data_IF_212183546918
#
_entry.id   IF_212183546918
#
_cell.length_a   1.000
_cell.length_b   1.000
_cell.length_c   1.000
_cell.angle_alpha   90.00
_cell.angle_beta   90.00
_cell.angle_gamma   90.00
#
_symmetry.space_group_name_H-M   'P 1'
#
loop_
_entity.id
_entity.type
_entity.pdbx_description
1 polymer ?
#
# COMPACT_ATOMS: atom_id res chain seq x y z
N UNK A 1 -12.60 -36.60 27.44
CA UNK A 1 -13.20 -35.73 26.77
C UNK A 1 -12.82 -34.89 25.45
N UNK A 2 -13.66 -34.77 24.33
CA UNK A 2 -13.57 -34.93 23.09
C UNK A 2 -13.38 -32.98 23.10
N UNK A 3 -12.86 -32.31 23.45
CA UNK A 3 -12.61 -30.82 23.26
C UNK A 3 -11.74 -30.54 22.34
N UNK A 4 -11.32 -30.00 21.12
CA UNK A 4 -10.39 -29.75 20.29
C UNK A 4 -10.80 -28.54 19.37
N UNK A 5 -11.64 -28.75 18.22
CA UNK A 5 -12.05 -27.47 17.59
C UNK A 5 -12.89 -26.36 18.37
N UNK A 6 -13.77 -26.67 19.09
CA UNK A 6 -14.38 -25.47 19.62
C UNK A 6 -13.89 -24.86 20.70
N UNK A 7 -13.03 -25.62 21.63
CA UNK A 7 -11.50 -24.53 22.44
C UNK A 7 -10.56 -23.96 21.47
N UNK A 8 -10.34 -24.02 20.35
CA UNK A 8 -9.62 -23.38 19.52
C UNK A 8 -10.36 -22.37 18.56
N UNK A 9 -11.58 -22.23 18.59
CA UNK A 9 -12.22 -21.55 17.71
C UNK A 9 -12.88 -20.00 18.81
N UNK A 10 -13.02 -20.78 20.46
CA UNK A 10 -13.13 -19.79 21.32
C UNK A 10 -11.43 -19.08 21.83
N UNK A 11 -11.19 -19.74 21.80
CA UNK A 11 -9.54 -18.79 22.04
C UNK A 11 -9.43 -17.80 20.67
N UNK A 12 -9.99 -17.93 19.53
CA UNK A 12 -9.67 -17.45 18.57
C UNK A 12 -10.41 -16.14 18.73
N UNK A 13 -11.70 -16.51 18.77
CA UNK A 13 -12.52 -15.27 19.02
C UNK A 13 -11.88 -14.70 20.78
N UNK A 14 -11.44 -14.67 21.52
CA UNK A 14 -10.72 -14.05 22.47
C UNK A 14 -9.66 -12.87 22.14
N UNK A 15 -8.74 -13.59 21.12
CA UNK A 15 -7.70 -13.16 20.46
C UNK A 15 -8.12 -12.08 19.80
N UNK A 16 -9.28 -12.22 19.25
CA UNK A 16 -9.56 -11.50 18.32
C UNK A 16 -10.39 -10.08 19.25
N UNK A 17 -11.30 -10.62 20.18
CA UNK A 17 -11.48 -9.50 20.97
C UNK A 17 -10.35 -8.54 21.84
N UNK A 18 -9.33 -9.32 22.13
CA UNK A 18 -8.15 -8.79 22.54
C UNK A 18 -7.61 -7.50 22.02
N UNK A 19 -7.20 -8.51 20.92
CA UNK A 19 -6.88 -6.89 19.55
C UNK A 19 -7.45 -5.64 19.54
N UNK A 20 -9.04 -5.52 19.21
CA UNK A 20 -9.59 -4.86 18.71
C UNK A 20 -9.34 -3.78 20.07
N UNK A 21 -9.66 -4.69 21.37
CA UNK A 21 -9.56 -3.46 22.48
C UNK A 21 -8.45 -2.96 22.57
N UNK A 22 -7.16 -3.53 21.93
CA UNK A 22 -5.63 -2.51 22.09
C UNK A 22 -5.65 -1.56 21.12
N UNK A 23 -6.46 -1.86 19.91
CA UNK A 23 -6.83 -0.89 18.71
C UNK A 23 -7.39 0.04 19.08
N UNK A 24 -8.24 0.13 20.37
CA UNK A 24 -9.58 0.99 20.72
C UNK A 24 -9.18 1.67 21.69
N UNK A 25 -8.29 0.95 22.42
CA UNK A 25 -7.27 1.43 23.48
C UNK A 25 -6.36 2.92 23.41
N UNK A 26 -5.55 2.47 22.30
CA UNK A 26 -4.99 3.29 21.12
C UNK A 26 -5.19 4.51 20.74
N UNK A 27 -6.33 4.23 20.04
CA UNK A 27 -7.15 5.51 19.68
C UNK A 27 -7.79 6.01 20.35
N UNK A 28 -8.23 5.59 21.85
CA UNK A 28 -8.76 6.81 23.35
C UNK A 28 -7.81 7.60 23.34
N UNK A 29 -6.35 6.72 23.71
CA UNK A 29 -5.38 7.82 23.79
C UNK A 29 -5.14 8.78 23.25
N UNK A 30 -5.20 8.38 21.71
CA UNK A 30 -4.44 9.41 20.65
C UNK A 30 -5.46 10.56 20.95
N UNK A 31 -6.91 10.33 20.95
CA UNK A 31 -8.40 11.35 20.94
C UNK A 31 -8.05 11.93 22.23
N UNK A 32 -7.30 11.55 23.55
CA UNK A 32 -6.89 11.89 24.96
C UNK A 32 -8.54 11.88 25.93
N UNK A 33 -8.61 11.03 25.12
CA UNK A 33 -9.92 10.11 26.27
C UNK A 33 -9.49 9.69 27.72
N UNK A 34 -8.11 9.48 27.76
CA UNK A 34 -7.96 8.68 28.33
C UNK A 34 -6.10 8.75 28.84
N UNK A 35 -5.67 8.83 30.02
CA UNK A 35 -4.29 9.74 30.39
C UNK A 35 -3.18 8.40 30.15
N UNK A 36 -1.94 9.05 29.95
CA UNK A 36 -0.91 8.22 29.89
C UNK A 36 -0.76 6.98 30.58
N UNK A 37 -1.36 7.36 32.19
CA UNK A 37 -0.62 5.76 33.35
C UNK A 37 -1.85 5.07 33.42
N UNK A 38 -3.06 5.31 32.92
CA UNK A 38 -4.56 4.74 32.67
C UNK A 38 -4.10 3.66 31.31
N UNK A 39 -3.26 4.27 30.22
CA UNK A 39 -3.21 3.76 29.33
C UNK A 39 -1.97 2.48 29.23
N UNK A 40 -0.71 3.00 29.70
CA UNK A 40 0.16 2.03 30.02
C UNK A 40 0.13 0.41 31.12
N UNK A 41 -1.33 1.02 31.76
CA UNK A 41 -1.45 0.11 32.68
C UNK A 41 -2.24 -0.45 32.17
N UNK A 42 -3.49 -0.70 31.55
CA UNK A 42 -4.25 -0.88 30.36
C UNK A 42 -3.86 -2.17 29.42
N UNK A 43 -2.84 -1.35 28.99
CA UNK A 43 -2.31 -1.44 27.52
C UNK A 43 -1.10 -2.90 28.28
N UNK A 44 -0.74 -2.88 28.98
CA UNK A 44 0.28 -4.04 29.71
C UNK A 44 -0.65 -5.38 29.70
N UNK A 45 -1.78 -4.99 30.52
CA UNK A 45 -2.91 -6.12 30.68
C UNK A 45 -3.60 -7.05 29.46
N UNK A 46 -3.54 -5.70 28.45
CA UNK A 46 -4.03 -6.37 27.30
C UNK A 46 -3.30 -7.33 26.37
N UNK A 47 -1.76 -6.47 26.09
CA UNK A 47 -0.53 -7.30 25.95
C UNK A 47 -0.63 -8.67 26.42
N UNK A 48 0.18 -8.69 27.59
CA UNK A 48 0.25 -9.60 28.61
C UNK A 48 -1.33 -10.88 28.27
N UNK A 49 -2.20 -10.80 28.50
CA UNK A 49 -3.39 -11.98 28.40
C UNK A 49 -3.68 -12.32 26.68
N UNK A 50 -2.92 -11.03 25.75
CA UNK A 50 -2.71 -11.61 23.99
C UNK A 50 -2.26 -12.59 23.87
N UNK A 51 -0.66 -12.71 24.80
CA UNK A 51 0.26 -13.64 24.56
C UNK A 51 0.23 -14.61 25.42
N UNK A 52 -0.76 -14.80 26.02
CA UNK A 52 -1.37 -15.97 26.83
C UNK A 52 -1.75 -16.39 25.97
N UNK A 53 -3.08 -16.42 25.16
CA UNK A 53 -4.02 -17.00 24.56
C UNK A 53 -3.01 -17.00 22.94
N UNK A 54 -2.71 -16.47 22.71
CA UNK A 54 -1.50 -16.93 21.56
C UNK A 54 -0.91 -17.99 21.32
N UNK A 55 -0.16 -18.64 22.70
CA UNK A 55 0.35 -19.20 23.52
C UNK A 55 -0.80 -20.69 23.41
N UNK A 56 -1.79 -20.70 23.70
CA UNK A 56 -2.66 -21.43 23.78
C UNK A 56 -2.93 -22.52 22.76
N UNK A 57 -3.32 -21.30 21.79
CA UNK A 57 -3.40 -21.52 20.34
C UNK A 57 -2.62 -21.98 19.64
N UNK A 58 -1.54 -21.63 19.70
CA UNK A 58 -0.12 -22.48 19.08
C UNK A 58 0.07 -24.03 20.04
N UNK A 59 -0.11 -24.14 21.05
CA UNK A 59 -0.11 -24.89 21.85
C UNK A 59 -1.44 -26.44 21.43
N UNK A 60 -3.00 -25.88 21.30
CA UNK A 60 -3.94 -26.72 20.36
C UNK A 60 -3.46 -26.80 18.87
N UNK A 61 -2.85 -25.93 18.57
CA UNK A 61 -2.82 -26.70 16.44
C UNK A 61 -1.60 -27.81 16.59
N UNK A 62 -0.65 -27.33 17.61
CA UNK A 62 0.02 -28.89 17.45
C UNK A 62 -0.38 -30.26 18.06
N UNK A 63 -0.66 -29.99 19.15
CA UNK A 63 -1.98 -31.56 19.25
C UNK A 63 -2.67 -32.14 18.58
N UNK A 64 -3.37 -30.89 17.28
CA UNK A 64 -4.46 -31.54 16.78
C UNK A 64 -3.13 -32.07 14.92
N UNK A 65 -2.29 -31.80 14.68
CA UNK A 65 -1.46 -32.23 13.33
C UNK A 65 -1.10 -32.93 13.97
N UNK A 66 -0.85 -33.97 15.51
CA UNK A 66 0.05 -35.26 15.83
C UNK A 66 -1.46 -36.21 15.44
N UNK A 67 -2.38 -36.08 15.61
CA UNK A 67 -3.59 -36.85 16.04
C UNK A 67 -3.96 -37.68 14.55
N UNK A 68 -3.60 -37.18 13.02
CA UNK A 68 -3.99 -37.74 12.15
C UNK A 68 -2.81 -38.58 11.39
N UNK A 69 -2.21 -39.51 11.66
CA UNK A 69 -1.68 -40.57 11.10
C UNK A 69 -2.20 -42.31 11.45
N UNK A 70 -3.23 -42.74 10.64
CA UNK A 70 -3.67 -44.09 10.51
C UNK A 70 -4.96 -44.30 10.09
N UNK A 71 -4.92 -44.36 8.14
CA UNK A 71 -5.02 -45.51 7.62
C UNK A 71 -5.23 -45.57 5.96
N UNK A 72 -4.72 -46.64 5.21
CA UNK A 72 -4.58 -47.02 4.12
C UNK A 72 -4.12 -46.73 3.33
N UNK A 73 -3.08 -47.73 2.52
CA UNK A 73 -2.41 -47.12 1.59
C UNK A 73 -3.10 -47.44 0.19
N UNK A 74 -4.42 -48.07 0.22
CA UNK A 74 -5.02 -48.40 -0.77
C UNK A 74 -6.05 -46.75 -1.68
N UNK A 75 -5.68 -45.73 -0.40
CA UNK A 75 -6.41 -44.63 -0.76
C UNK A 75 -5.42 -43.91 -1.90
N UNK A 76 -4.13 -43.60 -1.35
CA UNK A 76 -3.19 -43.01 -2.23
C UNK A 76 -2.88 -43.24 -3.71
N UNK A 77 -3.47 -44.98 -3.86
CA UNK A 77 -3.19 -45.15 -5.53
C UNK A 77 -4.47 -44.03 -6.52
N UNK A 78 -5.59 -44.17 -5.74
CA UNK A 78 -6.78 -43.54 -6.73
C UNK A 78 -6.41 -42.24 -6.70
N UNK A 79 -5.89 -41.10 -5.98
CA UNK A 79 -5.60 -40.27 -5.86
C UNK A 79 -4.38 -40.04 -6.69
N UNK A 80 -3.45 -40.54 -6.86
CA UNK A 80 -2.52 -40.29 -8.01
C UNK A 80 -3.14 -40.59 -9.25
N UNK A 81 -3.71 -41.51 -9.95
CA UNK A 81 -4.82 -41.74 -11.06
C UNK A 81 -5.63 -39.80 -11.20
N UNK A 82 -6.28 -39.92 -10.13
CA UNK A 82 -6.91 -38.72 -10.40
C UNK A 82 -6.29 -37.57 -10.37
N UNK A 83 -5.29 -37.66 -9.66
CA UNK A 83 -4.39 -36.06 -10.00
C UNK A 83 -3.68 -35.97 -11.40
N UNK A 84 -3.34 -37.42 -11.83
CA UNK A 84 -2.54 -37.75 -13.42
C UNK A 84 -3.65 -36.92 -13.94
N UNK A 85 -5.37 -37.61 -14.50
CA UNK A 85 -6.46 -36.83 -14.96
C UNK A 85 -6.39 -35.71 -15.46
N UNK A 86 -6.10 -34.87 -13.87
CA UNK A 86 -6.76 -33.49 -13.87
C UNK A 86 -5.36 -32.60 -14.32
N UNK A 87 -4.33 -32.85 -14.50
CA UNK A 87 -3.38 -32.37 -14.76
C UNK A 87 -3.11 -32.72 -16.08
N UNK A 88 -3.42 -33.30 -16.95
CA UNK A 88 -3.90 -33.29 -18.55
C UNK A 88 -5.08 -32.47 -19.15
N UNK A 89 -6.28 -31.81 -18.15
CA UNK A 89 -7.36 -31.45 -18.70
C UNK A 89 -7.29 -30.01 -18.43
N UNK A 90 -6.50 -29.23 -17.72
CA UNK A 90 -6.80 -28.02 -17.30
C UNK A 90 -5.24 -27.05 -17.20
N UNK A 91 -3.99 -28.11 -17.81
CA UNK A 91 -3.03 -27.24 -17.95
C UNK A 91 -2.52 -26.69 -18.93
N UNK A 92 -3.62 -26.08 -19.74
CA UNK A 92 -3.45 -25.43 -21.19
C UNK A 92 -3.54 -24.28 -21.35
N UNK A 93 -4.57 -24.15 -20.21
CA UNK A 93 -5.32 -22.69 -20.45
C UNK A 93 -5.20 -21.71 -19.13
N UNK A 94 -4.33 -21.97 -17.87
CA UNK A 94 -3.48 -20.92 -17.21
C UNK A 94 -2.30 -20.44 -17.44
N UNK A 95 -1.72 -21.09 -18.58
CA UNK A 95 -0.05 -20.85 -19.09
C UNK A 95 0.04 -19.32 -19.57
N UNK A 96 -1.58 -19.07 -19.84
CA UNK A 96 -1.45 -17.57 -20.78
C UNK A 96 -1.60 -16.33 -19.90
N UNK A 97 -1.19 -16.26 -18.22
CA UNK A 97 -1.81 -15.08 -17.37
C UNK A 97 -1.16 -15.45 -15.90
N UNK A 98 -0.15 -15.77 -16.16
CA UNK A 98 0.33 -15.96 -14.87
C UNK A 98 2.20 -16.03 -15.16
N UNK A 99 3.02 -15.29 -14.60
CA UNK A 99 4.28 -15.50 -14.32
C UNK A 99 5.26 -14.12 -15.04
N UNK A 100 5.53 -13.30 -15.14
CA UNK A 100 6.20 -12.03 -15.04
C UNK A 100 6.98 -12.44 -13.95
N UNK A 101 8.11 -13.20 -13.81
CA UNK A 101 8.81 -12.99 -12.31
C UNK A 101 9.74 -12.02 -12.45
N UNK A 102 9.81 -11.34 -11.08
CA UNK A 102 10.67 -10.16 -11.10
C UNK A 102 11.90 -10.67 -10.39
N UNK A 103 12.57 -9.91 -11.00
CA UNK A 103 14.35 -10.41 -10.42
C UNK A 103 14.14 -10.05 -9.05
N UNK A 104 14.23 -10.33 -8.08
CA UNK A 104 15.21 -9.36 -6.91
C UNK A 104 14.68 -10.45 -5.18
N UNK A 105 14.15 -11.60 -5.11
CA UNK A 105 14.11 -12.40 -3.99
C UNK A 105 14.81 -12.85 -3.54
N UNK A 106 15.71 -12.15 -2.67
CA UNK A 106 16.91 -12.30 -1.49
C UNK A 106 16.35 -13.56 -0.30
N UNK A 107 16.75 -15.10 -0.72
CA UNK A 107 16.57 -15.60 -0.21
C UNK A 107 16.85 -16.05 1.72
N UNK A 108 17.09 -15.14 2.07
CA UNK A 108 17.37 -15.06 3.75
C UNK A 108 17.24 -14.63 4.40
N UNK A 109 16.15 -15.29 5.77
CA UNK A 109 15.57 -14.08 6.75
C UNK A 109 16.10 -12.63 7.21
N UNK A 110 16.04 -11.77 6.54
CA UNK A 110 16.12 -10.39 7.34
C UNK A 110 14.98 -9.68 6.48
N UNK A 111 13.58 -9.28 7.82
CA UNK A 111 13.12 -8.48 7.45
C UNK A 111 13.69 -7.02 6.86
N UNK A 112 14.17 -6.81 6.25
CA UNK A 112 15.01 -5.09 5.85
C UNK A 112 13.59 -4.50 4.92
N UNK A 113 13.39 -3.75 5.17
CA UNK A 113 12.26 -2.96 4.15
C UNK A 113 12.14 -2.93 2.90
N UNK A 114 12.23 -4.35 2.06
CA UNK A 114 12.31 -3.93 0.70
C UNK A 114 11.62 -2.83 -0.09
N UNK A 115 11.95 -2.24 -1.07
CA UNK A 115 11.34 -1.57 -1.69
C UNK A 115 10.37 -1.59 -2.03
N UNK A 116 9.38 -2.57 -2.21
CA UNK A 116 7.86 -3.18 -2.21
C UNK A 116 7.44 -2.73 -1.09
N UNK A 117 7.98 -3.12 0.18
CA UNK A 117 7.31 -3.34 1.33
C UNK A 117 7.31 -1.76 1.59
N UNK A 118 7.94 -1.18 1.58
CA UNK A 118 7.84 0.57 1.33
C UNK A 118 6.96 1.03 0.70
N UNK A 119 6.58 1.00 -0.39
CA UNK A 119 5.81 1.39 -1.79
C UNK A 119 4.59 1.01 -1.01
N UNK A 120 4.52 -0.04 -0.78
CA UNK A 120 2.96 -0.37 -0.63
C UNK A 120 2.56 -0.14 0.70
N UNK A 121 3.32 0.53 1.94
CA UNK A 121 2.89 1.27 2.56
C UNK A 121 3.08 2.75 2.62
N UNK A 122 3.90 3.42 1.62
CA UNK A 122 3.65 4.84 1.10
C UNK A 122 2.45 4.86 0.14
N UNK A 123 1.85 4.09 -0.27
CA UNK A 123 -0.02 4.12 -1.27
C UNK A 123 -0.52 3.75 0.28
N UNK A 124 -0.54 2.94 1.08
CA UNK A 124 -1.96 2.94 1.92
C UNK A 124 -1.70 4.15 2.71
N UNK A 125 -1.11 5.30 3.17
CA UNK A 125 -0.49 6.27 3.72
C UNK A 125 -0.97 7.42 2.93
N UNK A 126 -0.46 7.99 1.84
CA UNK A 126 -0.49 8.82 0.89
C UNK A 126 -1.56 9.90 1.34
N UNK A 127 -2.99 9.11 1.52
CA UNK A 127 -4.09 10.34 1.27
C UNK A 127 -4.72 10.36 2.93
N UNK A 128 -4.15 9.86 3.80
CA UNK A 128 -4.09 9.46 5.22
C UNK A 128 -3.16 10.60 5.77
N UNK A 129 -1.74 9.87 5.80
CA UNK A 129 -0.89 10.98 6.31
C UNK A 129 -0.15 11.07 5.44
N UNK A 130 -0.13 12.28 4.09
CA UNK A 130 1.18 12.91 3.10
C UNK A 130 2.25 13.07 3.90
N UNK A 131 2.55 13.45 4.82
CA UNK A 131 3.42 13.58 5.62
C UNK A 131 4.61 12.56 5.97
N UNK A 132 3.77 11.63 6.27
CA UNK A 132 4.61 10.35 6.28
C UNK A 132 4.41 9.00 5.23
N UNK A 133 3.70 9.48 3.92
CA UNK A 133 4.00 8.91 2.85
C UNK A 133 5.22 9.75 2.06
N UNK A 134 5.52 10.42 2.10
CA UNK A 134 6.52 11.50 1.80
C UNK A 134 8.26 11.00 2.40
N UNK A 135 7.95 10.40 3.91
CA UNK A 135 8.97 9.86 4.28
C UNK A 135 9.14 8.78 3.43
N UNK A 136 8.31 7.67 3.58
CA UNK A 136 8.48 6.13 3.02
C UNK A 136 8.42 6.35 1.57
N UNK A 137 8.40 7.39 0.41
CA UNK A 137 8.59 7.98 -0.83
C UNK A 137 10.07 8.17 -1.26
N UNK A 138 10.73 8.66 0.12
CA UNK A 138 11.90 9.27 0.41
C UNK A 138 12.68 7.97 0.22
N UNK A 139 12.34 7.08 1.25
CA UNK A 139 13.29 5.88 1.63
C UNK A 139 13.58 5.34 0.69
N UNK A 140 11.80 4.94 -0.08
CA UNK A 140 12.49 4.41 -1.38
C UNK A 140 12.77 4.93 -2.21
N UNK A 141 13.20 6.59 -2.79
CA UNK A 141 14.05 6.81 -3.31
C UNK A 141 15.69 7.02 -3.24
N UNK A 142 16.14 6.54 -2.06
CA UNK A 142 17.47 6.28 -0.88
C UNK A 142 18.07 4.68 -1.35
N UNK A 143 17.04 4.06 -1.75
CA UNK A 143 17.53 2.47 -2.04
C UNK A 143 17.54 2.48 -3.58
N UNK A 144 16.42 3.14 -4.44
CA UNK A 144 16.20 2.81 -5.90
C UNK A 144 15.70 4.39 -6.42
N UNK A 145 17.23 5.48 -6.64
CA UNK A 145 16.80 7.05 -6.80
C UNK A 145 15.94 6.83 -8.42
N UNK A 146 15.69 5.63 -8.92
CA UNK A 146 14.98 6.02 -9.94
C UNK A 146 13.63 5.22 -10.05
N UNK A 147 13.22 4.93 -9.41
CA UNK A 147 11.94 4.78 -8.77
C UNK A 147 10.70 5.63 -9.38
N UNK A 148 9.89 5.01 -10.81
CA UNK A 148 9.32 6.16 -11.28
C UNK A 148 8.10 6.72 -10.03
N UNK A 149 7.47 5.64 -9.53
CA UNK A 149 6.07 5.36 -8.45
C UNK A 149 7.13 6.73 -7.82
N UNK A 150 7.59 6.50 -6.86
CA UNK A 150 8.00 6.84 -5.47
C UNK A 150 8.70 8.37 -5.94
N UNK A 151 9.22 8.83 -7.16
CA UNK A 151 9.71 10.21 -7.69
C UNK A 151 7.75 10.80 -8.41
N UNK A 152 7.14 10.36 -8.81
CA UNK A 152 5.46 11.00 -9.05
C UNK A 152 4.81 10.93 -7.97
N UNK A 153 4.79 9.87 -7.05
CA UNK A 153 3.88 10.60 -5.59
C UNK A 153 4.38 11.15 -4.37
N UNK A 154 5.52 11.25 -3.96
CA UNK A 154 6.54 12.05 -3.77
C UNK A 154 6.45 13.65 -3.96
N UNK A 155 6.52 13.96 -5.36
CA UNK A 155 6.37 14.93 -5.85
C UNK A 155 4.86 15.42 -5.72
N UNK A 156 3.84 14.57 -5.88
CA UNK A 156 2.34 15.03 -5.87
C UNK A 156 2.44 15.60 -4.23
N UNK A 157 2.51 14.64 -3.27
CA UNK A 157 2.31 14.62 -1.97
C UNK A 157 3.10 16.47 -1.29
N UNK A 158 4.24 16.52 -2.16
CA UNK A 158 4.77 17.65 -1.61
C UNK A 158 3.49 18.91 -2.04
N UNK A 159 3.75 18.96 -3.09
CA UNK A 159 2.49 19.95 -3.97
C UNK A 159 1.35 19.65 -3.14
N UNK A 160 0.02 18.71 -2.79
CA UNK A 160 -0.93 18.98 -2.23
C UNK A 160 -0.50 19.57 -0.58
N UNK A 161 0.14 19.27 0.31
CA UNK A 161 0.52 20.17 1.08
C UNK A 161 1.02 21.49 0.98
N UNK A 162 1.54 22.01 -0.11
CA UNK A 162 1.61 23.66 0.00
C UNK A 162 0.76 23.87 -0.84
N UNK A 163 -0.31 23.66 -1.39
CA UNK A 163 -1.87 24.40 -1.87
C UNK A 163 -2.32 25.62 -0.76
N UNK A 164 -2.00 25.29 0.62
CA UNK A 164 -2.31 26.34 1.11
C UNK A 164 -1.63 27.36 1.95
N UNK A 165 -0.30 26.83 1.73
CA UNK A 165 1.16 27.74 2.00
C UNK A 165 0.53 28.91 1.68
N UNK A 166 2.30 29.87 1.76
CA UNK A 166 2.53 31.40 1.33
C UNK A 166 3.62 30.78 0.13
N UNK A 167 3.40 32.18 -0.68
CA UNK A 167 4.43 31.99 -2.02
C UNK A 167 5.77 31.34 -2.03
N UNK A 168 6.36 31.98 -0.89
CA UNK A 168 7.96 31.15 -1.26
C UNK A 168 7.60 29.70 -0.38
N UNK A 169 6.92 29.07 -0.04
CA UNK A 169 6.10 27.57 0.40
C UNK A 169 6.36 26.99 -0.95
N UNK A 170 5.03 27.26 -2.15
CA UNK A 170 4.82 26.88 -3.27
C UNK A 170 5.87 26.83 -4.31
N UNK A 171 6.56 27.95 -4.64
CA UNK A 171 7.67 28.07 -4.90
C UNK A 171 8.76 27.37 -5.27
N UNK A 172 8.99 26.71 -3.45
CA UNK A 172 9.57 25.69 -3.31
C UNK A 172 9.42 24.24 -4.05
N UNK A 173 7.86 23.82 -3.32
CA UNK A 173 7.32 22.62 -3.46
C UNK A 173 7.26 22.72 -5.07
N UNK A 174 7.19 23.56 -5.69
CA UNK A 174 7.03 23.94 -7.32
C UNK A 174 8.28 22.73 -7.82
N UNK A 175 9.72 23.21 -7.32
CA UNK A 175 10.41 23.60 -8.03
C UNK A 175 11.44 22.06 -7.32
N UNK A 176 10.88 21.24 -6.26
CA UNK A 176 11.16 20.10 -6.05
C UNK A 176 10.50 19.41 -6.74
N UNK A 177 9.01 19.31 -6.59
CA UNK A 177 8.12 18.54 -7.62
C UNK A 177 8.20 18.39 -8.91
N UNK A 178 7.87 19.59 -9.37
CA UNK A 178 9.16 19.29 -10.93
C UNK A 178 9.66 18.82 -11.27
N UNK A 179 10.75 18.77 -10.58
CA UNK A 179 11.94 17.90 -10.36
C UNK A 179 12.07 16.22 -10.73
N UNK A 180 11.35 15.81 -9.69
CA UNK A 180 10.82 14.76 -9.80
C UNK A 180 10.21 14.50 -10.61
N UNK A 181 9.04 14.80 -11.15
CA UNK A 181 7.87 14.59 -12.40
C UNK A 181 8.31 14.49 -13.55
N UNK A 182 9.52 15.29 -13.99
CA UNK A 182 10.14 15.34 -14.94
C UNK A 182 11.18 14.59 -15.11
N UNK A 183 11.77 14.23 -14.13
CA UNK A 183 12.58 12.88 -13.94
C UNK A 183 11.81 11.67 -14.00
N UNK A 184 10.82 11.35 -13.74
CA UNK A 184 9.68 10.50 -13.76
C UNK A 184 9.33 10.31 -15.51
N UNK A 185 8.68 11.26 -15.93
CA UNK A 185 8.54 11.14 -17.61
C UNK A 185 9.91 10.97 -18.12
N UNK A 186 11.08 11.40 -18.23
CA UNK A 186 12.14 10.71 -18.48
C UNK A 186 12.32 9.21 -18.48
N UNK A 187 12.48 8.90 -17.22
CA UNK A 187 12.23 7.17 -16.99
C UNK A 187 11.10 6.34 -17.61
N UNK A 188 10.29 6.80 -17.39
CA UNK A 188 8.97 6.44 -18.07
C UNK A 188 8.21 7.14 -18.87
N UNK A 189 8.04 7.35 -19.93
CA UNK A 189 6.93 8.80 -20.56
C UNK A 189 5.42 8.16 -20.70
N UNK A 190 5.25 6.62 -20.71
CA UNK A 190 4.15 6.22 -20.73
C UNK A 190 3.63 6.14 -19.22
N UNK A 191 4.08 6.49 -18.12
CA UNK A 191 3.27 6.43 -17.10
C UNK A 191 2.59 7.62 -17.01
N UNK A 192 1.44 7.71 -17.03
CA UNK A 192 0.68 9.04 -17.26
C UNK A 192 0.31 10.03 -15.61
N UNK A 193 0.43 9.62 -14.35
CA UNK A 193 0.15 10.53 -13.52
C UNK A 193 1.51 11.57 -13.25
N UNK A 194 2.57 11.14 -13.61
CA UNK A 194 3.38 12.64 -13.80
C UNK A 194 3.04 13.93 -14.28
N UNK A 195 2.83 13.15 -16.26
CA UNK A 195 1.97 14.63 -16.51
C UNK A 195 1.00 14.87 -16.59
N UNK A 196 -0.19 14.30 -15.79
CA UNK A 196 -1.16 14.70 -14.93
C UNK A 196 -1.05 15.69 -13.78
N UNK A 197 -0.05 15.45 -12.95
CA UNK A 197 0.50 16.00 -11.87
C UNK A 197 1.39 17.53 -12.26
N UNK A 198 2.37 17.21 -13.06
CA UNK A 198 2.92 18.47 -13.34
C UNK A 198 2.76 19.45 -14.28
N UNK A 199 1.16 19.20 -14.92
CA UNK A 199 0.37 20.22 -15.56
C UNK A 199 -0.26 20.66 -14.36
N UNK A 200 -0.85 19.57 -13.49
CA UNK A 200 -1.68 21.04 -12.26
C UNK A 200 -0.84 21.49 -11.43
N UNK A 201 0.45 21.21 -10.84
CA UNK A 201 1.11 21.89 -10.24
C UNK A 201 2.02 22.85 -11.16
N UNK A 202 2.42 23.18 -12.43
CA UNK A 202 2.56 24.18 -12.87
C UNK A 202 1.49 25.27 -13.10
N UNK A 203 0.07 24.86 -13.24
CA UNK A 203 -1.26 25.94 -13.12
C UNK A 203 -1.01 26.66 -11.62
N UNK A 204 -1.23 25.34 -10.50
CA UNK A 204 -1.73 25.44 -9.53
C UNK A 204 -0.30 26.69 -8.17
N UNK A 205 1.14 26.10 -8.86
CA UNK A 205 1.52 26.29 -7.55
C UNK A 205 2.69 27.54 -8.63
N UNK A 206 2.82 27.76 -9.93
CA UNK A 206 3.80 28.56 -10.37
C UNK A 206 2.78 29.78 -11.67
N UNK A 207 1.58 29.31 -11.75
CA UNK A 207 0.93 30.23 -12.96
C UNK A 207 0.83 29.81 -14.32
N UNK A 208 1.68 29.36 -14.61
CA UNK A 208 2.21 28.61 -15.55
C UNK A 208 1.50 28.03 -16.52
N UNK A 209 0.28 28.61 -17.23
CA UNK A 209 -0.72 28.09 -18.08
C UNK A 209 -0.41 27.50 -19.36
N UNK A 210 0.53 28.16 -20.14
CA UNK A 210 0.98 27.38 -20.89
C UNK A 210 2.01 26.45 -20.89
N UNK A 211 2.89 25.89 -19.88
CA UNK A 211 3.45 24.58 -19.59
C UNK A 211 2.80 23.71 -19.03
N UNK A 212 1.57 24.22 -18.09
CA UNK A 212 0.19 23.59 -18.05
C UNK A 212 -0.67 22.75 -18.83
N UNK A 213 -1.03 23.74 -19.99
CA UNK A 213 -1.99 22.82 -20.85
C UNK A 213 -1.03 21.94 -21.82
N UNK A 214 0.63 22.39 -22.09
CA UNK A 214 1.42 21.07 -22.69
C UNK A 214 0.99 20.14 -22.16
N UNK A 215 1.41 19.99 -20.52
CA UNK A 215 1.16 18.25 -19.51
C UNK A 215 -0.44 18.00 -19.63
N UNK A 216 -1.20 18.46 -19.56
CA UNK A 216 -2.82 18.52 -19.09
C UNK A 216 -2.95 17.09 -20.55
N UNK A 217 -2.55 18.06 -21.54
CA UNK A 217 -2.64 17.20 -23.12
C UNK A 217 -2.11 16.02 -23.14
N UNK A 218 -1.26 16.17 -22.75
CA UNK A 218 -0.27 14.20 -22.52
C UNK A 218 -1.42 13.69 -21.89
N UNK A 219 -1.00 14.30 -20.79
CA UNK A 219 -2.38 13.14 -19.64
C UNK A 219 -4.19 13.38 -19.94
N UNK A 220 -4.44 13.65 -20.84
CA UNK A 220 -5.65 13.44 -21.79
C UNK A 220 -5.64 11.96 -22.28
N UNK A 221 -4.41 12.32 -23.33
CA UNK A 221 -4.22 11.44 -24.53
C UNK A 221 -3.92 10.04 -23.71
N UNK A 222 -3.36 9.88 -22.95
CA UNK A 222 -3.56 8.65 -22.12
C UNK A 222 -4.56 7.78 -21.70
N UNK A 223 -5.44 8.64 -21.27
CA UNK A 223 -7.04 7.93 -20.91
C UNK A 223 -7.42 7.40 -19.82
N UNK A 224 -7.06 8.90 -18.56
CA UNK A 224 -7.23 8.44 -16.96
C UNK A 224 -8.22 7.98 -16.93
N UNK A 225 -8.20 7.12 -15.26
CA UNK A 225 -9.88 6.40 -15.18
C UNK A 225 -10.71 8.02 -15.05
N UNK A 226 -11.93 7.65 -15.05
CA UNK A 226 -13.12 8.49 -16.01
C UNK A 226 -13.30 10.06 -13.99
N UNK A 227 -12.87 9.29 -13.19
CA UNK A 227 -12.88 9.97 -11.59
C UNK A 227 -11.80 11.00 -12.11
N UNK A 228 -10.86 10.42 -12.63
CA UNK A 228 -8.97 11.46 -12.60
C UNK A 228 -9.39 12.35 -13.86
N UNK A 229 -9.98 11.70 -14.97
CA UNK A 229 -10.41 12.47 -16.11
C UNK A 229 -11.49 13.48 -15.50
N UNK A 230 -12.25 13.93 -14.96
CA UNK A 230 -13.51 14.90 -14.82
C UNK A 230 -12.67 15.75 -14.33
N UNK A 231 -11.67 15.67 -12.86
CA UNK A 231 -11.15 16.42 -12.53
C UNK A 231 -9.66 17.46 -13.34
N UNK A 232 -9.28 16.47 -13.96
CA UNK A 232 -8.51 17.02 -15.47
C UNK A 232 -9.03 17.53 -15.97
N UNK A 233 -10.12 17.46 -16.72
CA UNK A 233 -10.91 18.25 -17.67
C UNK A 233 -11.42 19.56 -17.13
N UNK A 234 -11.71 19.76 -15.66
CA UNK A 234 -12.08 21.09 -14.86
C UNK A 234 -10.79 21.66 -15.21
N UNK A 235 -9.61 21.51 -14.54
CA UNK A 235 -8.13 22.21 -15.23
C UNK A 235 -8.18 22.82 -15.88
N UNK A 236 -8.46 21.53 -17.08
CA UNK A 236 -7.73 22.36 -18.48
C UNK A 236 -9.03 23.51 -18.75
N UNK A 237 -10.08 23.59 -18.50
CA UNK A 237 -11.09 24.99 -18.52
C UNK A 237 -10.61 25.61 -17.59
N UNK A 238 -9.62 25.55 -16.78
CA UNK A 238 -9.37 27.31 -16.17
C UNK A 238 -8.42 27.65 -16.62
N UNK A 239 -7.22 26.41 -16.78
CA UNK A 239 -5.97 26.99 -17.54
C UNK A 239 -6.55 27.61 -19.47
N UNK A 240 -7.26 26.62 -20.28
CA UNK A 240 -8.09 27.69 -21.04
C UNK A 240 -8.23 29.32 -20.96
N UNK A 241 -9.01 29.29 -20.16
CA UNK A 241 -9.04 30.57 -20.04
C UNK A 241 -8.57 31.38 -19.13
N UNK A 242 -7.37 31.10 -18.15
CA UNK A 242 -6.50 31.98 -18.60
C UNK A 242 -5.46 32.07 -19.42
N UNK A 243 -5.46 31.23 -20.41
CA UNK A 243 -4.80 31.70 -21.72
C UNK A 243 -5.62 32.70 -22.65
N UNK A 244 -6.93 32.81 -22.50
CA UNK A 244 -7.82 33.77 -23.60
C UNK A 244 -8.00 35.02 -22.99
N UNK A 245 -7.70 35.26 -21.34
CA UNK A 245 -7.63 36.41 -21.07
C UNK A 245 -5.92 37.20 -21.17
#
# INVERSE_FOLDING_TARGET
>A
MNQSPDDLAMLEEQKHFLLRSLRDLESEFKFGDIDSSDYESLRLGYVARTAEIIKQIEGLESLTSETQVSRSRSRTIITLIVILLVASGTGWLVANQSGQRLSGQTFTGGIEDSTASLLSTARATNFVDPQAAIKLYSQVLSLDPDNVEALTYRAWMLALIARAAGDEVKQLAFRSASTDLERAIALDASYPDPHCFLGIIRFRLAGDALGARKELTICQSQNPPAEVKSFVDSIVAEVDAALAG
#
